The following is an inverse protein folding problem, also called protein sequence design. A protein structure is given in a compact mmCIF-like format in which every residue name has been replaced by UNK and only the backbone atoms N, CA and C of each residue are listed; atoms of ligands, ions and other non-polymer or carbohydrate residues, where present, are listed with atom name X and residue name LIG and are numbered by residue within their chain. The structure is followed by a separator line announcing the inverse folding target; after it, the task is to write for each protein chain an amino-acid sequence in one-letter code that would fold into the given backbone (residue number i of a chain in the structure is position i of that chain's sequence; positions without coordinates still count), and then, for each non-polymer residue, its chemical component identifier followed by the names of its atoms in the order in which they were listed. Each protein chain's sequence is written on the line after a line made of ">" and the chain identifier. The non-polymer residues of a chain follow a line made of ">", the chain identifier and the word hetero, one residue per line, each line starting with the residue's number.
data_IF_120307214414
#
_entry.id   IF_120307214414
#
_cell.length_a   1.000
_cell.length_b   1.000
_cell.length_c   1.000
_cell.angle_alpha   90.00
_cell.angle_beta   90.00
_cell.angle_gamma   90.00
#
_symmetry.space_group_name_H-M   'P 1'
#
loop_
_entity.id
_entity.type
_entity.pdbx_description
1 polymer ?
#
# COMPACT_ATOMS: atom_id res chain seq x y z
N UNK A 1 7.50 -37.99 35.57
CA UNK A 1 6.16 -37.59 36.02
C UNK A 1 6.56 -35.86 35.82
N UNK A 2 5.60 -35.00 35.02
CA UNK A 2 5.63 -33.80 35.44
C UNK A 2 4.08 -33.36 36.53
N UNK A 3 4.31 -32.63 37.14
CA UNK A 3 3.33 -31.90 37.84
C UNK A 3 3.00 -30.11 37.03
N UNK A 4 1.81 -30.12 37.33
CA UNK A 4 1.14 -28.19 36.73
C UNK A 4 0.81 -27.60 38.11
N UNK A 5 0.55 -26.73 38.15
CA UNK A 5 -0.11 -25.69 39.07
C UNK A 5 -1.23 -26.41 39.65
N UNK A 6 -2.17 -27.49 39.52
CA UNK A 6 -2.57 -28.00 40.03
C UNK A 6 -2.42 -29.30 41.23
N UNK A 7 -0.89 -29.59 40.61
CA UNK A 7 -0.10 -30.92 41.39
C UNK A 7 -0.58 -32.35 40.83
N UNK A 8 -1.75 -32.29 39.81
CA UNK A 8 -1.74 -33.16 38.98
C UNK A 8 -0.61 -33.25 38.19
N UNK A 9 0.04 -35.09 38.29
CA UNK A 9 0.99 -35.53 37.38
C UNK A 9 0.51 -36.60 36.26
N UNK A 10 1.08 -36.57 35.29
CA UNK A 10 1.06 -37.51 33.86
C UNK A 10 2.78 -37.13 33.55
N UNK A 11 3.15 -38.85 32.82
CA UNK A 11 4.21 -39.46 32.28
C UNK A 11 4.78 -38.00 31.24
N UNK A 12 5.96 -37.96 30.97
CA UNK A 12 6.12 -36.93 29.87
C UNK A 12 5.60 -37.64 28.29
N UNK A 13 5.32 -38.49 28.45
CA UNK A 13 4.61 -38.68 26.60
C UNK A 13 2.86 -38.53 26.52
N UNK A 14 2.73 -38.84 27.73
CA UNK A 14 1.40 -37.99 27.94
C UNK A 14 0.95 -36.98 27.68
N UNK A 15 1.78 -36.34 28.20
CA UNK A 15 2.02 -34.39 28.50
C UNK A 15 2.16 -34.19 26.74
N UNK A 16 3.31 -34.90 25.94
CA UNK A 16 3.50 -34.63 24.68
C UNK A 16 1.98 -35.12 23.92
N UNK A 17 1.75 -36.52 23.99
CA UNK A 17 0.63 -36.73 22.99
C UNK A 17 -0.76 -35.71 23.08
N UNK A 18 -1.03 -35.67 24.33
CA UNK A 18 -2.16 -34.41 24.47
C UNK A 18 -2.01 -32.79 24.42
N UNK A 19 -0.75 -32.22 24.42
CA UNK A 19 -0.16 -31.31 23.90
C UNK A 19 -0.30 -31.31 22.38
N UNK A 20 0.25 -32.20 22.15
CA UNK A 20 0.57 -32.38 20.30
C UNK A 20 -0.48 -32.39 19.76
N UNK A 21 -1.63 -33.36 20.38
CA UNK A 21 -3.37 -32.86 19.68
C UNK A 21 -3.88 -32.17 19.81
N UNK A 22 -3.43 -31.29 21.12
CA UNK A 22 -4.32 -29.94 21.07
C UNK A 22 -3.65 -28.97 20.36
N UNK A 23 -2.72 -28.84 19.93
CA UNK A 23 -1.83 -27.46 18.49
C UNK A 23 -2.57 -28.50 17.22
N UNK A 24 -2.00 -29.60 16.85
CA UNK A 24 -3.26 -29.93 15.77
C UNK A 24 -4.27 -29.63 15.27
N UNK A 25 -5.22 -29.61 16.33
CA UNK A 25 -6.75 -28.87 16.56
C UNK A 25 -6.78 -28.06 16.45
N UNK A 26 -5.69 -26.76 16.48
CA UNK A 26 -5.54 -25.44 16.06
C UNK A 26 -5.54 -24.60 17.38
N UNK A 27 -6.19 -23.06 16.60
CA UNK A 27 -5.44 -21.81 18.38
C UNK A 27 -6.19 -22.08 18.91
N UNK A 28 -7.04 -23.11 19.52
CA UNK A 28 -7.72 -23.56 21.12
C UNK A 28 -6.27 -23.93 21.94
N UNK A 29 -5.63 -24.96 21.42
CA UNK A 29 -4.35 -24.83 22.46
C UNK A 29 -4.09 -23.50 23.26
N UNK A 30 -4.10 -22.10 23.03
CA UNK A 30 -3.75 -21.47 23.74
C UNK A 30 -4.08 -21.14 25.03
N UNK A 31 -5.32 -21.99 25.19
CA UNK A 31 -6.16 -22.12 26.53
C UNK A 31 -6.47 -23.11 26.97
N UNK A 32 -5.69 -24.25 26.85
CA UNK A 32 -5.26 -25.61 27.04
C UNK A 32 -5.33 -25.34 28.52
N UNK A 33 -6.20 -27.04 28.95
CA UNK A 33 -6.50 -27.54 30.68
C UNK A 33 -5.81 -28.58 30.83
N UNK A 34 -5.50 -29.17 31.97
CA UNK A 34 -5.19 -29.88 33.08
C UNK A 34 -6.00 -31.47 32.81
N UNK A 35 -5.86 -32.37 31.66
CA UNK A 35 -6.61 -32.97 31.30
C UNK A 35 -7.05 -33.70 32.53
N UNK A 36 -7.44 -33.49 33.77
CA UNK A 36 -8.14 -34.04 34.91
C UNK A 36 -9.34 -33.18 34.98
N UNK A 37 -10.87 -34.43 34.88
CA UNK A 37 -11.92 -33.97 34.22
C UNK A 37 -12.71 -32.86 34.79
N UNK A 38 -12.49 -32.34 35.99
CA UNK A 38 -13.13 -30.85 36.47
C UNK A 38 -11.73 -29.62 36.91
N UNK A 39 -10.61 -30.51 36.65
CA UNK A 39 -9.81 -29.39 37.43
C UNK A 39 -9.90 -28.10 35.66
N UNK A 40 -9.67 -26.77 36.34
CA UNK A 40 -9.66 -25.70 34.97
C UNK A 40 -8.17 -25.09 35.37
N UNK A 41 -6.96 -25.84 35.56
CA UNK A 41 -5.57 -24.87 35.70
C UNK A 41 -5.38 -25.13 34.37
N UNK A 42 -4.71 -23.90 33.74
CA UNK A 42 -3.73 -24.01 32.65
C UNK A 42 -2.74 -24.44 32.63
N UNK A 43 -2.75 -25.37 31.30
CA UNK A 43 -1.19 -25.58 30.97
C UNK A 43 -0.45 -24.62 30.37
N UNK A 44 0.60 -24.51 31.28
CA UNK A 44 1.97 -23.16 31.23
C UNK A 44 2.41 -23.51 29.57
N UNK A 45 3.04 -22.10 29.44
CA UNK A 45 3.64 -22.55 28.25
C UNK A 45 5.18 -23.11 28.35
N UNK A 46 5.68 -22.90 29.54
CA UNK A 46 6.86 -23.79 29.82
C UNK A 46 6.77 -25.41 29.88
N UNK A 47 5.36 -26.11 29.67
CA UNK A 47 5.44 -26.97 30.00
C UNK A 47 4.76 -27.66 28.52
N UNK A 48 4.55 -26.72 27.48
CA UNK A 48 4.50 -26.56 26.26
C UNK A 48 5.55 -26.88 25.28
N UNK A 49 6.66 -25.80 25.92
CA UNK A 49 8.30 -25.64 25.18
C UNK A 49 8.59 -26.51 26.13
N UNK A 50 8.79 -27.65 26.92
CA UNK A 50 9.62 -28.67 27.56
C UNK A 50 8.88 -30.31 26.48
N UNK A 51 7.77 -30.29 26.64
CA UNK A 51 7.44 -31.59 26.17
C UNK A 51 6.76 -31.61 24.54
N UNK A 52 6.96 -30.50 23.51
CA UNK A 52 6.51 -30.48 22.47
C UNK A 52 8.13 -30.42 21.33
N UNK A 53 7.80 -31.22 20.09
CA UNK A 53 9.28 -30.83 19.16
C UNK A 53 8.94 -30.11 18.61
N UNK A 54 10.02 -29.57 17.60
CA UNK A 54 10.41 -28.31 16.80
C UNK A 54 9.16 -27.60 16.11
N UNK A 55 7.96 -28.61 15.68
CA UNK A 55 7.34 -28.78 14.60
C UNK A 55 6.08 -28.05 15.52
N UNK A 56 5.68 -28.64 16.60
CA UNK A 56 4.26 -28.29 17.23
C UNK A 56 4.83 -27.36 18.01
N UNK A 57 6.44 -26.71 18.74
CA UNK A 57 6.47 -25.61 19.14
C UNK A 57 6.16 -24.05 18.09
N UNK A 58 6.58 -24.49 16.93
CA UNK A 58 6.45 -23.50 15.85
C UNK A 58 4.68 -22.71 15.41
N UNK A 59 4.40 -24.13 14.95
CA UNK A 59 2.37 -23.93 15.38
C UNK A 59 2.10 -23.05 16.56
N UNK A 60 2.64 -23.79 17.76
CA UNK A 60 2.11 -23.08 19.33
C UNK A 60 2.77 -21.40 18.95
N UNK A 61 3.70 -20.69 18.82
CA UNK A 61 3.79 -19.80 18.54
C UNK A 61 3.20 -19.10 17.55
N UNK A 62 3.05 -19.72 16.35
CA UNK A 62 2.12 -18.73 15.16
C UNK A 62 0.97 -18.58 15.47
N UNK A 63 0.27 -19.56 16.54
CA UNK A 63 -1.06 -19.24 16.85
C UNK A 63 -1.39 -17.99 17.93
N UNK A 64 0.33 -17.93 18.75
CA UNK A 64 0.05 -17.19 19.72
C UNK A 64 0.55 -15.58 19.27
N UNK A 65 1.17 -15.67 18.29
CA UNK A 65 1.50 -14.66 17.77
C UNK A 65 0.35 -14.00 16.99
N UNK A 66 -0.27 -14.57 16.33
CA UNK A 66 -1.64 -14.16 15.44
C UNK A 66 -2.94 -14.05 16.34
N UNK A 67 -2.88 -14.38 18.25
CA UNK A 67 -3.62 -13.81 18.91
C UNK A 67 -3.69 -12.89 19.26
N UNK A 68 -1.87 -12.55 19.51
CA UNK A 68 -1.82 -11.01 19.92
C UNK A 68 -1.91 -10.01 19.09
N UNK A 69 -1.42 -10.77 17.69
CA UNK A 69 -1.85 -9.41 16.63
C UNK A 69 -3.00 -9.04 16.23
N UNK A 70 -4.22 -9.77 16.24
CA UNK A 70 -5.56 -9.91 16.31
C UNK A 70 -6.60 -9.49 17.30
N UNK A 71 -5.87 -9.11 18.72
CA UNK A 71 -5.99 -8.61 19.53
C UNK A 71 -5.79 -7.06 19.61
N UNK A 72 -4.85 -6.45 19.37
CA UNK A 72 -3.86 -5.26 19.17
C UNK A 72 -4.67 -4.67 17.70
N UNK A 73 -5.39 -3.68 18.26
CA UNK A 73 -5.83 -2.75 17.01
C UNK A 73 -4.58 -1.65 16.48
N UNK A 74 -3.36 -2.17 16.92
CA UNK A 74 -2.40 -1.20 16.88
C UNK A 74 -1.32 -2.42 15.71
N UNK A 75 -2.06 -3.29 15.15
CA UNK A 75 -1.05 -4.14 14.75
C UNK A 75 -1.40 -5.16 13.38
N UNK A 76 -1.05 -5.17 12.51
CA UNK A 76 -1.89 -5.92 11.27
C UNK A 76 -0.79 -6.50 11.06
N UNK A 77 -1.17 -7.86 10.48
CA UNK A 77 -0.94 -8.59 9.17
C UNK A 77 -0.83 -7.72 7.96
N UNK A 78 0.52 -7.77 6.93
CA UNK A 78 0.64 -7.50 5.49
C UNK A 78 -0.41 -8.01 4.85
N UNK A 79 -1.50 -7.71 3.89
CA UNK A 79 -2.05 -8.55 2.97
C UNK A 79 -1.81 -9.18 1.99
N UNK A 80 -0.07 -8.56 1.46
CA UNK A 80 0.56 -9.09 0.51
C UNK A 80 1.03 -10.88 0.52
N UNK A 81 0.62 -11.07 -0.73
CA UNK A 81 0.79 -12.99 -0.87
C UNK A 81 2.19 -12.95 -0.65
N UNK A 82 2.27 -13.96 0.14
CA UNK A 82 3.83 -14.50 0.53
C UNK A 82 4.64 -13.80 1.37
N UNK A 83 4.09 -12.41 2.34
CA UNK A 83 4.32 -11.74 3.02
C UNK A 83 3.96 -12.15 4.58
N UNK A 84 5.13 -12.08 5.55
CA UNK A 84 5.03 -12.65 6.54
C UNK A 84 5.47 -11.16 7.69
N UNK A 85 5.21 -10.33 7.23
CA UNK A 85 5.47 -8.89 7.96
C UNK A 85 4.32 -8.42 9.08
N UNK A 86 4.40 -8.24 9.77
CA UNK A 86 3.61 -7.74 10.52
C UNK A 86 3.93 -6.02 10.74
N UNK A 87 2.47 -4.93 10.82
CA UNK A 87 3.01 -3.61 10.46
C UNK A 87 2.37 -3.20 11.75
N UNK A 88 3.00 -2.18 12.11
CA UNK A 88 2.65 -1.64 13.82
C UNK A 88 2.78 -0.27 13.46
N UNK A 89 1.37 0.15 13.89
CA UNK A 89 1.11 2.06 13.67
C UNK A 89 -0.14 2.17 14.58
N UNK A 90 0.66 3.78 15.11
CA UNK A 90 -0.40 4.71 15.79
C UNK A 90 -0.97 5.65 15.46
N UNK A 91 -1.96 5.51 14.82
CA UNK A 91 -3.01 5.64 13.94
C UNK A 91 -4.02 6.42 14.88
N UNK A 92 -4.17 8.11 14.39
CA UNK A 92 -5.41 8.53 14.68
C UNK A 92 -6.98 7.70 14.30
N UNK A 93 -7.85 9.02 15.40
CA UNK A 93 -9.33 7.59 14.85
C UNK A 93 -9.63 8.52 13.44
N UNK A 94 -9.09 9.22 12.47
CA UNK A 94 -9.20 9.92 10.84
C UNK A 94 -9.11 8.88 9.86
N UNK A 95 -10.20 9.16 8.78
CA UNK A 95 -10.81 8.67 8.04
C UNK A 95 -10.22 7.59 6.90
N UNK A 96 -8.62 7.90 6.65
CA UNK A 96 -7.90 7.19 6.01
C UNK A 96 -6.54 6.91 6.01
N UNK A 97 -6.07 6.06 6.48
CA UNK A 97 -5.11 5.82 7.44
C UNK A 97 -4.04 4.56 6.49
N UNK A 98 -3.61 4.86 5.21
CA UNK A 98 -2.74 4.39 4.11
C UNK A 98 -1.36 3.87 5.23
N UNK A 99 -0.97 2.37 5.34
CA UNK A 99 0.45 2.15 5.31
C UNK A 99 1.14 1.53 4.37
N UNK A 100 2.32 1.64 4.95
CA UNK A 100 3.36 0.86 3.60
C UNK A 100 4.42 0.15 4.59
N UNK A 101 3.63 -0.87 3.74
CA UNK A 101 4.78 -2.29 4.35
C UNK A 101 6.19 -2.27 4.09
N UNK A 102 7.25 -2.51 4.47
CA UNK A 102 8.08 -3.05 4.07
C UNK A 102 8.30 -4.50 2.84
N UNK A 103 7.70 -4.60 2.84
CA UNK A 103 7.21 -5.45 1.00
C UNK A 103 6.75 -4.44 0.07
N UNK A 104 6.95 -2.92 0.53
CA UNK A 104 6.36 -2.56 -0.71
C UNK A 104 4.50 -2.22 -0.77
N UNK A 105 3.92 -3.56 0.12
CA UNK A 105 2.43 -3.48 -0.15
C UNK A 105 1.78 -1.89 0.23
N UNK A 106 1.34 -1.57 0.06
CA UNK A 106 0.59 -0.60 0.35
C UNK A 106 -0.91 -0.99 0.67
N UNK A 107 -1.34 -0.89 2.00
CA UNK A 107 -3.17 -1.15 2.11
C UNK A 107 -3.44 -0.06 2.93
N UNK A 108 -4.44 0.02 3.27
CA UNK A 108 -5.45 0.61 4.10
C UNK A 108 -5.67 0.08 5.39
N UNK A 109 -5.83 0.55 6.72
CA UNK A 109 -5.55 0.36 7.95
C UNK A 109 -6.80 -0.08 8.43
N UNK A 110 -7.74 0.39 7.90
CA UNK A 110 -9.36 0.32 8.33
C UNK A 110 -9.81 -0.90 7.70
N UNK A 111 -9.79 -0.95 6.03
CA UNK A 111 -10.50 -2.01 5.46
C UNK A 111 -9.58 -3.06 4.70
N UNK A 112 -8.52 -2.50 5.01
CA UNK A 112 -7.36 -4.13 4.98
C UNK A 112 -7.25 -4.57 3.33
N UNK A 113 -7.75 -3.72 2.48
CA UNK A 113 -7.85 -3.34 1.22
C UNK A 113 -6.50 -2.57 0.07
N UNK A 114 -5.41 -2.24 -1.24
CA UNK A 114 -4.99 -1.50 -1.24
C UNK A 114 -5.24 -0.14 -0.79
N UNK A 115 -4.08 0.46 -0.82
CA UNK A 115 -4.31 2.15 0.27
C UNK A 115 -5.11 2.51 -0.52
N UNK A 116 -5.94 3.52 -0.43
CA UNK A 116 -7.06 4.15 -1.41
C UNK A 116 -7.52 5.47 -0.97
N UNK A 117 -5.80 6.37 -0.55
CA UNK A 117 -6.64 8.10 -0.10
C UNK A 117 -5.92 8.20 -1.69
N UNK A 118 -7.37 9.72 -2.56
CA UNK A 118 -7.78 10.20 -1.55
C UNK A 118 -9.26 9.76 -0.89
N UNK A 119 -10.16 8.63 -1.61
CA UNK A 119 -10.84 8.47 -1.59
C UNK A 119 -11.19 7.59 -0.24
N UNK A 120 -12.61 7.65 0.66
CA UNK A 120 -12.63 7.11 1.75
C UNK A 120 -12.96 5.72 1.44
N UNK A 121 -13.20 4.55 2.69
CA UNK A 121 -13.83 3.23 2.27
C UNK A 121 -14.94 3.15 1.90
N UNK A 122 -15.64 4.38 2.22
CA UNK A 122 -17.13 3.49 1.71
C UNK A 122 -17.36 4.10 0.35
N UNK A 123 -16.55 4.85 -0.14
CA UNK A 123 -16.73 5.25 -1.75
C UNK A 123 -16.00 4.34 -2.36
N UNK A 124 -15.24 3.60 -1.94
CA UNK A 124 -14.41 2.24 -2.48
C UNK A 124 -14.66 0.94 -2.42
N UNK A 125 -15.95 1.02 -1.39
CA UNK A 125 -16.76 0.06 -1.24
C UNK A 125 -17.64 0.21 -2.42
N UNK A 126 -18.50 1.01 -2.58
CA UNK A 126 -19.35 1.78 -3.13
C UNK A 126 -18.74 1.11 -5.27
N UNK A 127 -17.54 1.99 -5.12
CA UNK A 127 -16.96 2.07 -6.36
C UNK A 127 -16.59 0.47 -7.04
N UNK A 128 -15.83 -0.45 -6.31
CA UNK A 128 -16.05 -1.86 -6.44
C UNK A 128 -16.94 -2.49 -6.42
N UNK A 129 -17.65 -2.68 -5.94
CA UNK A 129 -19.40 -2.81 -5.97
C UNK A 129 -20.23 -2.54 -7.95
N UNK A 130 -20.54 -1.42 -8.00
CA UNK A 130 -20.14 -1.44 -9.25
C UNK A 130 -19.82 -1.46 -10.12
N UNK A 131 -18.68 -1.79 -10.12
CA UNK A 131 -17.20 -2.30 -11.27
C UNK A 131 -18.00 -3.82 -11.24
N UNK A 132 -18.05 -4.53 -10.20
CA UNK A 132 -18.21 -5.73 -10.13
C UNK A 132 -19.86 -6.17 -10.88
N UNK A 133 -20.76 -5.36 -10.75
CA UNK A 133 -21.80 -5.35 -11.86
C UNK A 133 -21.61 -5.58 -12.92
N UNK A 134 -21.33 -3.83 -13.47
CA UNK A 134 -20.91 -3.89 -14.83
C UNK A 134 -20.14 -4.59 -15.49
N UNK A 135 -19.09 -4.98 -15.30
CA UNK A 135 -18.29 -6.41 -15.15
C UNK A 135 -19.04 -7.49 -15.86
N UNK A 136 -19.89 -8.20 -14.67
CA UNK A 136 -21.07 -8.97 -15.46
C UNK A 136 -21.75 -9.03 -15.96
N UNK A 137 -22.52 -7.57 -16.34
CA UNK A 137 -23.54 -6.79 -17.57
C UNK A 137 -22.21 -6.88 -18.74
N UNK A 138 -21.33 -6.77 -18.74
CA UNK A 138 -20.74 -6.79 -20.04
C UNK A 138 -20.24 -8.05 -20.74
N UNK A 139 -19.92 -9.03 -19.70
CA UNK A 139 -19.71 -10.52 -20.12
C UNK A 139 -20.95 -11.43 -20.46
N UNK A 140 -22.23 -11.05 -19.55
CA UNK A 140 -23.76 -11.28 -20.25
C UNK A 140 -24.26 -10.75 -21.24
N UNK A 141 -23.54 -9.84 -21.91
CA UNK A 141 -24.22 -9.06 -22.74
C UNK A 141 -23.35 -9.58 -24.04
N UNK A 142 -21.89 -10.72 -23.56
CA UNK A 142 -21.08 -10.99 -25.05
C UNK A 142 -21.30 -12.21 -25.01
N UNK A 143 -22.44 -13.14 -24.08
CA UNK A 143 -22.67 -14.22 -24.57
C UNK A 143 -24.61 -14.39 -24.58
N UNK A 144 -24.96 -13.11 -25.18
CA UNK A 144 -26.01 -12.78 -25.60
C UNK A 144 -26.25 -12.63 -27.42
N UNK A 145 -24.83 -13.23 -28.03
CA UNK A 145 -24.49 -13.69 -29.46
C UNK A 145 -24.76 -14.64 -30.19
N UNK A 146 -24.31 -15.96 -29.34
CA UNK A 146 -23.99 -17.08 -30.10
C UNK A 146 -25.43 -17.97 -29.83
N UNK A 147 -26.67 -17.48 -29.11
CA UNK A 147 -27.37 -18.37 -29.11
C UNK A 147 -29.12 -17.47 -29.51
N UNK A 148 -29.34 -18.09 -30.32
CA UNK A 148 -30.84 -17.33 -31.27
C UNK A 148 -31.66 -17.31 -30.01
N UNK A 149 -32.31 -16.51 -29.49
CA UNK A 149 -33.85 -16.08 -28.51
C UNK A 149 -34.63 -16.74 -28.85
N UNK A 150 -34.57 -17.44 -27.93
CA UNK A 150 -36.86 -17.95 -28.67
C UNK A 150 -37.61 -16.73 -28.10
N UNK A 151 -38.49 -16.36 -28.82
CA UNK A 151 -39.83 -15.16 -28.39
C UNK A 151 -40.48 -16.11 -27.56
N UNK A 152 -40.55 -15.66 -26.39
CA UNK A 152 -41.47 -15.92 -25.56
C UNK A 152 -42.06 -14.12 -24.99
N UNK A 153 -42.78 -14.00 -25.47
CA UNK A 153 -43.93 -13.21 -24.67
C UNK A 153 -44.37 -13.57 -23.24
N UNK A 154 -44.22 -12.50 -22.95
CA UNK A 154 -44.70 -12.74 -21.08
C UNK A 154 -44.29 -12.71 -19.74
N UNK A 155 -43.38 -12.18 -19.35
CA UNK A 155 -43.37 -11.57 -17.96
C UNK A 155 -43.33 -9.94 -17.77
N UNK A 156 -44.34 -9.52 -17.69
CA UNK A 156 -44.54 -7.82 -17.34
C UNK A 156 -43.79 -7.53 -16.06
N UNK A 157 -42.66 -6.90 -15.53
CA UNK A 157 -42.33 -6.79 -14.28
C UNK A 157 -43.44 -5.81 -13.56
N UNK A 158 -43.54 -5.68 -12.36
CA UNK A 158 -43.95 -4.88 -11.69
C UNK A 158 -43.35 -3.85 -11.22
N UNK A 159 -45.01 -2.71 -11.55
CA UNK A 159 -43.99 -1.31 -11.42
C UNK A 159 -43.35 -0.86 -10.51
N UNK A 160 -43.41 -1.27 -9.11
CA UNK A 160 -42.41 -1.09 -7.77
C UNK A 160 -41.37 -1.15 -7.94
N UNK A 161 -40.66 -2.36 -8.42
CA UNK A 161 -39.46 -2.65 -8.34
C UNK A 161 -38.56 -1.76 -9.17
N UNK A 162 -39.53 -0.42 -10.11
CA UNK A 162 -38.43 0.17 -10.67
C UNK A 162 -38.11 1.36 -10.32
N UNK A 163 -38.62 1.69 -9.40
CA UNK A 163 -38.19 3.21 -8.40
C UNK A 163 -37.08 2.95 -7.37
N UNK A 164 -36.84 1.79 -6.88
CA UNK A 164 -35.26 0.73 -6.01
C UNK A 164 -34.07 0.98 -7.32
N UNK A 165 -34.29 0.57 -8.42
CA UNK A 165 -33.50 0.80 -9.63
C UNK A 165 -33.24 1.85 -10.39
N UNK A 166 -34.16 2.81 -10.48
CA UNK A 166 -33.97 4.42 -11.01
C UNK A 166 -33.12 5.34 -10.44
N UNK A 167 -33.53 4.81 -8.68
CA UNK A 167 -31.75 5.74 -7.86
C UNK A 167 -30.51 5.55 -8.26
N UNK A 168 -30.22 4.20 -8.64
CA UNK A 168 -28.82 3.75 -8.46
C UNK A 168 -28.29 3.74 -10.00
N UNK A 169 -29.15 4.35 -11.05
CA UNK A 169 -29.04 4.48 -12.29
C UNK A 169 -29.02 6.23 -12.89
N UNK A 170 -28.87 6.80 -11.52
CA UNK A 170 -28.56 8.60 -11.36
C UNK A 170 -27.17 8.95 -12.14
N UNK A 171 -26.06 8.01 -12.60
CA UNK A 171 -25.06 8.52 -13.11
C UNK A 171 -24.97 7.89 -14.51
N UNK A 172 -25.19 9.24 -15.56
CA UNK A 172 -24.70 9.08 -16.96
C UNK A 172 -23.47 7.98 -17.41
N UNK A 173 -24.03 6.99 -18.17
CA UNK A 173 -23.15 6.11 -18.04
C UNK A 173 -21.93 6.78 -18.99
N UNK A 174 -22.16 7.50 -19.48
CA UNK A 174 -20.54 8.17 -20.51
C UNK A 174 -19.39 8.45 -19.14
N UNK A 175 -20.10 9.21 -17.87
CA UNK A 175 -19.63 9.85 -16.56
C UNK A 175 -18.63 8.69 -16.14
N UNK A 176 -19.42 7.80 -15.77
CA UNK A 176 -18.85 6.26 -15.67
C UNK A 176 -17.40 5.50 -16.37
N UNK A 177 -17.53 5.72 -17.50
CA UNK A 177 -16.99 4.62 -18.61
C UNK A 177 -15.61 5.77 -18.58
N UNK A 178 -15.88 7.06 -18.91
CA UNK A 178 -14.65 8.20 -18.46
C UNK A 178 -13.48 8.07 -17.28
N UNK A 179 -14.04 8.13 -15.97
CA UNK A 179 -13.06 7.90 -14.94
C UNK A 179 -13.14 6.38 -14.50
N UNK A 180 -13.56 5.44 -15.12
CA UNK A 180 -13.50 3.86 -15.50
C UNK A 180 -12.02 3.68 -16.25
N UNK A 181 -12.47 4.30 -17.51
CA UNK A 181 -10.88 3.99 -18.20
C UNK A 181 -9.87 4.39 -17.45
N UNK A 182 -9.76 6.22 -16.75
CA UNK A 182 -8.56 6.92 -16.64
C UNK A 182 -8.41 5.64 -15.18
N UNK A 183 -9.37 4.75 -14.35
CA UNK A 183 -8.78 3.99 -13.47
C UNK A 183 -7.75 2.94 -13.69
N UNK A 184 -8.41 2.14 -15.39
CA UNK A 184 -7.24 1.53 -15.70
C UNK A 184 -6.28 1.90 -16.09
N UNK A 185 -5.90 2.81 -17.25
CA UNK A 185 -4.69 3.01 -17.53
C UNK A 185 -4.16 3.34 -16.44
N UNK A 186 -4.58 4.11 -14.89
CA UNK A 186 -3.14 4.37 -13.88
C UNK A 186 -3.44 3.13 -13.51
N UNK A 187 -3.66 1.55 -13.36
CA UNK A 187 -3.58 0.66 -12.81
C UNK A 187 -2.55 -0.41 -13.70
N UNK A 188 -2.69 -0.21 -15.06
CA UNK A 188 -2.04 -0.49 -15.85
C UNK A 188 -0.77 -0.18 -15.96
N UNK A 189 -0.49 1.68 -15.75
CA UNK A 189 0.76 2.02 -15.19
C UNK A 189 1.51 1.63 -14.08
N UNK A 190 1.06 1.56 -13.19
CA UNK A 190 1.25 1.04 -11.89
C UNK A 190 2.15 -0.01 -11.89
N UNK A 191 1.41 -1.21 -12.39
CA UNK A 191 1.53 -2.68 -12.52
C UNK A 191 2.73 -2.51 -13.28
N UNK A 192 3.22 -1.74 -14.48
CA UNK A 192 4.21 -1.80 -15.11
C UNK A 192 5.22 -1.03 -14.31
N UNK A 193 5.49 -0.06 -13.67
CA UNK A 193 6.24 0.72 -12.78
C UNK A 193 6.84 -0.22 -11.56
N UNK A 194 5.75 -1.24 -11.10
CA UNK A 194 6.11 -2.77 -10.08
C UNK A 194 6.98 -3.66 -10.87
N UNK A 195 6.76 -3.82 -11.93
CA UNK A 195 7.44 -4.79 -13.01
C UNK A 195 8.72 -4.29 -13.18
N UNK A 196 8.73 -2.92 -13.84
CA UNK A 196 10.19 -2.21 -13.82
C UNK A 196 10.84 -1.66 -12.24
N UNK A 197 10.36 -2.38 -11.40
CA UNK A 197 11.06 -1.81 -9.88
C UNK A 197 11.73 -3.38 -9.63
N UNK A 198 11.02 -4.43 -9.99
CA UNK A 198 11.90 -5.53 -10.05
C UNK A 198 12.84 -5.72 -10.95
N UNK A 199 12.26 -5.81 -12.23
CA UNK A 199 13.80 -5.29 -12.61
C UNK A 199 15.27 -4.69 -12.31
N UNK A 200 14.59 -3.86 -11.82
CA UNK A 200 15.70 -2.51 -11.29
C UNK A 200 16.65 -3.32 -10.17
N UNK A 201 15.82 -3.84 -8.88
CA UNK A 201 16.51 -4.29 -7.84
C UNK A 201 17.08 -5.95 -8.47
N UNK A 202 16.49 -6.72 -9.19
CA UNK A 202 16.89 -7.82 -9.90
C UNK A 202 18.44 -8.04 -10.65
N UNK A 203 18.27 -6.84 -11.34
CA UNK A 203 19.18 -6.91 -12.87
C UNK A 203 19.81 -5.40 -12.91
N UNK A 204 19.23 -4.59 -12.94
CA UNK A 204 19.98 -3.08 -13.22
C UNK A 204 20.55 -2.48 -12.59
N UNK A 205 20.21 -2.91 -11.15
CA UNK A 205 21.40 -2.10 -9.99
C UNK A 205 22.48 -2.63 -9.72
N UNK A 206 22.30 -4.12 -9.86
CA UNK A 206 23.70 -5.20 -9.90
C UNK A 206 24.97 -4.45 -10.90
N UNK A 207 24.31 -4.71 -12.23
CA UNK A 207 25.34 -3.87 -12.87
C UNK A 207 25.68 -2.41 -13.10
N UNK A 208 24.48 -1.33 -12.41
CA UNK A 208 24.81 -0.06 -12.39
C UNK A 208 26.22 -0.07 -11.09
N UNK A 209 25.83 -1.16 -9.95
CA UNK A 209 26.88 -1.16 -8.86
C UNK A 209 28.08 -1.66 -9.48
N UNK A 210 28.58 -2.53 -9.96
CA UNK A 210 29.77 -2.98 -10.79
C UNK A 210 30.34 -2.51 -11.90
N UNK A 211 29.81 -0.97 -12.38
CA UNK A 211 29.98 -0.32 -13.36
C UNK A 211 30.60 0.74 -12.81
N UNK A 212 29.50 1.40 -11.83
CA UNK A 212 30.22 2.62 -10.90
C UNK A 212 31.30 2.30 -10.14
N UNK A 213 31.66 1.17 -9.54
CA UNK A 213 32.14 0.77 -8.63
C UNK A 213 31.61 1.31 -7.23
N UNK A 214 30.42 1.17 -6.81
CA UNK A 214 29.90 1.65 -5.79
C UNK A 214 28.82 0.88 -4.74
N UNK A 215 28.74 0.97 -3.69
CA UNK A 215 27.68 -0.15 -2.67
C UNK A 215 26.40 -0.07 -3.46
N UNK A 216 25.63 -0.70 -3.23
CA UNK A 216 24.02 -1.46 -3.42
C UNK A 216 23.18 0.10 -2.71
N UNK A 217 22.94 0.39 -1.83
CA UNK A 217 22.87 1.57 -0.72
C UNK A 217 23.27 3.18 -1.52
N UNK A 218 23.87 3.02 -2.23
CA UNK A 218 24.41 4.74 -2.77
C UNK A 218 23.28 4.65 -4.13
N UNK A 219 22.69 3.53 -4.11
CA UNK A 219 21.97 3.50 -5.82
C UNK A 219 20.38 3.65 -4.82
N UNK A 220 20.30 3.48 -3.72
CA UNK A 220 18.82 3.67 -3.02
C UNK A 220 17.56 4.49 -3.42
N UNK A 221 18.23 6.03 -3.90
CA UNK A 221 17.49 7.03 -4.55
C UNK A 221 16.75 6.77 -5.70
N UNK A 222 17.40 5.73 -6.75
CA UNK A 222 16.36 4.93 -7.88
C UNK A 222 15.50 4.29 -6.84
N UNK A 223 15.63 3.38 -6.12
CA UNK A 223 14.65 2.34 -5.54
C UNK A 223 13.54 3.39 -4.85
N UNK A 224 13.54 4.25 -4.30
CA UNK A 224 12.84 5.28 -3.66
C UNK A 224 12.26 6.10 -4.83
N UNK A 225 12.51 6.42 -5.54
CA UNK A 225 12.02 7.48 -6.88
C UNK A 225 11.32 6.09 -7.96
N UNK A 226 11.50 5.43 -8.03
CA UNK A 226 10.49 4.41 -8.73
C UNK A 226 9.78 3.76 -8.06
N UNK A 227 9.70 3.76 -6.37
CA UNK A 227 8.70 3.51 -5.54
C UNK A 227 7.77 4.60 -5.85
N UNK A 228 8.25 5.66 -5.51
CA UNK A 228 7.79 7.37 -5.74
C UNK A 228 6.53 7.26 -6.73
N UNK A 229 7.13 6.50 -7.74
CA UNK A 229 6.09 6.73 -9.31
C UNK A 229 4.99 5.41 -8.81
N UNK A 230 5.10 4.12 -8.60
CA UNK A 230 4.07 3.59 -7.87
C UNK A 230 3.14 3.73 -7.47
N UNK A 231 3.61 5.11 -6.31
CA UNK A 231 2.74 5.42 -5.67
C UNK A 231 2.11 6.21 -5.70
N UNK A 232 2.59 7.50 -7.21
CA UNK A 232 1.86 8.29 -7.41
C UNK A 232 0.58 7.41 -8.66
N UNK A 233 0.86 6.89 -9.33
CA UNK A 233 0.27 5.93 -10.22
C UNK A 233 -1.10 5.63 -9.17
N UNK A 234 -0.90 4.87 -8.18
CA UNK A 234 -1.96 4.24 -7.21
C UNK A 234 -2.74 5.53 -6.69
N UNK A 235 -1.99 6.66 -6.63
CA UNK A 235 -3.16 8.33 -6.36
C UNK A 235 -3.93 8.51 -7.24
N UNK A 236 -2.93 8.40 -8.38
CA UNK A 236 -3.62 8.77 -10.04
C UNK A 236 -5.17 7.76 -10.13
N UNK A 237 -4.99 6.76 -9.48
CA UNK A 237 -5.84 5.54 -9.85
C UNK A 237 -7.06 6.21 -9.01
N UNK A 238 -6.89 6.43 -7.61
CA UNK A 238 -8.31 6.63 -6.47
C UNK A 238 -8.25 7.98 -6.87
N UNK A 239 -7.53 9.14 -7.26
CA UNK A 239 -8.04 10.16 -7.98
C UNK A 239 -9.29 10.33 -8.76
N UNK A 240 -8.93 9.57 -9.61
CA UNK A 240 -10.25 9.22 -10.84
C UNK A 240 -11.77 9.13 -10.30
N UNK A 241 -11.38 7.83 -9.28
CA UNK A 241 -13.14 7.81 -8.45
C UNK A 241 -13.35 8.47 -7.74
N UNK A 242 -12.10 9.88 -6.75
CA UNK A 242 -12.89 10.82 -6.22
C UNK A 242 -13.43 12.10 -7.06
N UNK A 243 -13.16 11.67 -8.85
CA UNK A 243 -13.39 13.06 -9.87
C UNK A 243 -14.96 12.46 -9.66
N UNK A 244 -15.62 10.95 -10.33
CA UNK A 244 -16.56 10.32 -10.30
C UNK A 244 -17.90 11.12 -9.64
N UNK A 245 -17.30 11.25 -8.02
CA UNK A 245 -18.63 11.69 -6.66
C UNK A 245 -18.09 13.13 -6.63
N UNK A 246 -17.41 14.01 -7.66
CA UNK A 246 -17.58 15.59 -7.42
C UNK A 246 -18.17 16.32 -8.94
N UNK A 247 -18.00 15.56 -9.96
CA UNK A 247 -18.55 15.79 -11.37
C UNK A 247 -19.69 16.14 -11.11
N UNK A 248 -20.72 16.76 -10.76
CA UNK A 248 -21.75 17.19 -10.68
C UNK A 248 -21.72 18.90 -10.89
N UNK A 249 -20.72 19.02 -10.61
CA UNK A 249 -20.31 20.78 -10.66
C UNK A 249 -19.45 20.37 -11.79
N UNK A 250 -20.13 21.27 -13.24
CA UNK A 250 -19.16 21.20 -14.28
C UNK A 250 -17.32 22.12 -14.09
N UNK A 251 -17.61 23.34 -13.15
CA UNK A 251 -16.51 23.90 -13.00
C UNK A 251 -15.34 23.06 -12.06
N UNK A 252 -16.12 22.60 -11.23
CA UNK A 252 -15.22 21.77 -10.78
C UNK A 252 -14.53 20.47 -11.23
N UNK A 253 -15.25 19.88 -12.04
CA UNK A 253 -14.76 18.87 -12.94
C UNK A 253 -13.70 19.17 -14.06
N UNK A 254 -13.91 20.68 -14.60
CA UNK A 254 -12.89 20.83 -15.60
C UNK A 254 -11.62 21.53 -15.17
N UNK A 255 -11.67 21.86 -13.57
CA UNK A 255 -10.55 22.19 -12.70
C UNK A 255 -9.66 20.61 -12.05
N UNK A 256 -10.89 19.84 -11.98
CA UNK A 256 -10.05 18.46 -11.69
C UNK A 256 -9.40 17.68 -12.79
N UNK A 257 -9.85 17.77 -13.82
CA UNK A 257 -9.16 17.56 -14.95
C UNK A 257 -8.13 17.94 -15.23
N UNK A 258 -7.54 18.96 -14.99
CA UNK A 258 -6.43 19.99 -15.01
C UNK A 258 -5.32 19.22 -14.16
N UNK A 259 -5.97 19.44 -12.92
CA UNK A 259 -5.21 19.02 -12.27
C UNK A 259 -4.58 17.65 -11.95
N UNK A 260 -5.84 16.77 -12.89
CA UNK A 260 -5.45 15.08 -13.32
C UNK A 260 -4.36 14.92 -14.22
N UNK A 261 -4.03 15.85 -15.31
CA UNK A 261 -3.19 16.07 -16.32
C UNK A 261 -1.74 16.71 -15.86
N UNK A 262 -1.87 17.45 -15.03
CA UNK A 262 -0.59 18.12 -14.25
C UNK A 262 -0.05 16.83 -13.29
N UNK A 263 -0.62 15.92 -12.67
CA UNK A 263 -0.19 15.21 -11.96
C UNK A 263 0.04 14.03 -12.88
N UNK A 264 -0.65 13.30 -14.09
CA UNK A 264 0.24 12.29 -14.63
C UNK A 264 1.52 13.08 -15.68
N UNK A 265 1.40 14.15 -16.30
CA UNK A 265 3.02 14.57 -16.90
C UNK A 265 4.16 14.56 -15.85
N UNK A 266 3.74 15.23 -14.54
CA UNK A 266 4.90 14.61 -13.07
C UNK A 266 5.71 13.39 -13.34
N UNK A 267 4.39 12.55 -13.35
CA UNK A 267 5.19 10.91 -12.89
C UNK A 267 5.59 10.67 -14.04
N UNK A 268 5.28 11.12 -15.45
CA UNK A 268 5.73 10.57 -17.19
C UNK A 268 7.09 11.45 -16.96
N UNK A 269 6.74 12.50 -16.32
CA UNK A 269 8.40 12.90 -16.01
C UNK A 269 9.50 12.26 -15.13
N UNK A 270 9.00 12.09 -14.21
CA UNK A 270 9.47 11.46 -13.11
C UNK A 270 10.25 9.42 -13.87
N UNK A 271 9.17 9.10 -14.14
CA UNK A 271 9.83 8.00 -15.18
C UNK A 271 11.25 7.98 -15.95
N UNK A 272 10.54 9.05 -17.06
CA UNK A 272 11.82 9.45 -17.84
C UNK A 272 13.17 9.55 -17.47
N UNK A 273 12.87 10.35 -16.19
CA UNK A 273 14.28 10.34 -15.31
C UNK A 273 15.26 9.53 -14.82
N UNK A 274 13.95 8.35 -14.34
CA UNK A 274 14.62 7.05 -13.58
C UNK A 274 15.59 6.22 -14.99
N UNK A 275 14.45 6.16 -16.23
CA UNK A 275 15.38 5.62 -17.36
C UNK A 275 16.03 6.53 -17.83
N UNK A 276 16.28 6.98 -18.12
CA UNK A 276 17.09 7.86 -18.78
C UNK A 276 18.86 7.64 -17.58
N UNK A 277 18.58 8.17 -16.09
CA UNK A 277 19.66 7.75 -15.86
C UNK A 277 20.03 6.36 -16.02
N UNK A 278 19.77 5.33 -15.72
CA UNK A 278 20.05 3.83 -16.32
C UNK A 278 20.43 3.55 -17.33
N UNK A 279 19.54 3.89 -18.55
CA UNK A 279 20.35 4.12 -19.94
C UNK A 279 21.69 5.33 -19.95
N UNK A 280 21.82 6.25 -19.49
CA UNK A 280 23.08 7.38 -19.99
C UNK A 280 24.14 6.66 -18.93
N UNK A 281 24.14 6.12 -17.64
CA UNK A 281 25.14 5.65 -16.90
C UNK A 281 25.75 4.32 -17.57
N UNK A 282 25.16 3.23 -18.61
CA UNK A 282 25.38 2.59 -19.29
C UNK A 282 26.36 2.61 -20.42
N UNK A 283 26.10 4.30 -20.95
CA UNK A 283 26.19 4.80 -22.36
C UNK A 283 27.72 4.87 -22.50
N UNK A 284 27.93 6.22 -21.13
CA UNK A 284 29.19 6.69 -21.19
C UNK A 284 30.69 6.39 -20.38
N UNK A 285 31.64 6.53 -20.71
CA UNK A 285 32.81 5.94 -20.36
C UNK A 285 33.46 7.04 -19.72
N UNK A 286 32.95 8.11 -19.31
CA UNK A 286 32.84 9.12 -18.30
C UNK A 286 32.37 9.55 -17.20
N UNK A 287 32.53 8.61 -16.43
CA UNK A 287 31.58 7.89 -15.06
C UNK A 287 31.20 9.16 -14.03
N UNK A 288 32.14 10.18 -14.18
CA UNK A 288 32.15 11.36 -13.11
C UNK A 288 31.62 12.36 -12.92
N UNK A 289 31.27 13.10 -13.81
CA UNK A 289 30.79 14.71 -13.49
C UNK A 289 28.77 14.53 -13.93
N UNK A 290 28.61 13.50 -14.37
CA UNK A 290 27.29 13.55 -14.86
C UNK A 290 26.03 12.97 -13.81
N UNK A 291 26.99 12.06 -12.92
CA UNK A 291 26.49 10.98 -12.17
C UNK A 291 25.90 12.07 -11.14
N UNK A 292 26.85 12.84 -10.59
CA UNK A 292 26.13 13.47 -9.87
C UNK A 292 25.08 14.46 -9.87
N UNK A 293 24.97 15.11 -10.74
CA UNK A 293 24.42 16.06 -11.30
C UNK A 293 22.96 15.18 -11.26
N UNK A 294 22.53 14.05 -12.36
CA UNK A 294 21.30 13.59 -12.62
C UNK A 294 21.01 13.10 -10.95
N UNK A 295 22.01 12.25 -9.92
CA UNK A 295 21.08 11.69 -8.66
C UNK A 295 20.61 12.93 -7.65
N UNK A 296 21.30 14.00 -7.89
CA UNK A 296 20.57 15.24 -7.24
C UNK A 296 19.43 15.92 -7.79
N UNK A 297 19.31 15.80 -8.95
CA UNK A 297 18.28 15.74 -10.10
C UNK A 297 16.83 14.98 -9.41
N UNK A 298 17.01 13.23 -9.55
CA UNK A 298 16.41 12.44 -9.13
C UNK A 298 15.49 13.11 -7.60
N UNK A 299 16.51 12.73 -6.98
CA UNK A 299 16.48 12.61 -5.56
C UNK A 299 15.32 14.25 -5.40
N UNK A 300 15.71 15.35 -5.87
CA UNK A 300 15.23 17.03 -5.58
C UNK A 300 13.78 16.39 -6.59
N UNK A 301 13.72 15.96 -7.54
CA UNK A 301 12.20 15.59 -8.24
C UNK A 301 11.16 14.54 -7.16
N UNK A 302 11.61 13.58 -6.60
CA UNK A 302 11.29 12.57 -6.00
C UNK A 302 10.53 13.23 -4.69
N UNK A 303 11.52 14.20 -4.08
CA UNK A 303 10.85 14.83 -2.79
C UNK A 303 10.00 15.50 -3.26
N UNK A 304 10.39 16.53 -4.91
CA UNK A 304 8.87 17.41 -4.92
C UNK A 304 7.83 16.67 -5.50
N UNK A 305 7.87 15.69 -6.33
CA UNK A 305 6.75 14.83 -6.51
C UNK A 305 5.64 14.82 -5.26
N UNK A 306 6.52 14.03 -4.45
CA UNK A 306 6.00 13.25 -3.13
C UNK A 306 5.05 14.58 -2.52
N UNK A 307 5.81 15.84 -2.18
CA UNK A 307 5.06 16.43 -1.69
C UNK A 307 3.84 17.43 -2.55
N UNK A 308 4.14 17.16 -3.69
CA UNK A 308 2.86 17.97 -4.60
C UNK A 308 1.78 16.68 -4.29
N UNK A 309 1.99 15.41 -4.70
CA UNK A 309 0.90 14.40 -4.55
C UNK A 309 0.62 14.21 -3.35
N UNK A 310 1.39 14.79 -2.14
CA UNK A 310 0.59 14.84 -0.60
C UNK A 310 -0.20 15.99 -0.66
N UNK A 311 -0.03 16.82 -1.20
CA UNK A 311 -0.75 18.13 -1.00
C UNK A 311 -2.04 17.69 -1.50
N UNK A 312 -2.01 16.91 -3.47
CA UNK A 312 -3.67 16.96 -3.60
C UNK A 312 -4.07 15.91 -2.69
N UNK A 313 -3.66 14.73 -2.13
CA UNK A 313 -4.62 14.02 -0.98
C UNK A 313 -5.30 14.69 -0.30
N UNK A 314 -4.38 15.60 0.25
CA UNK A 314 -5.36 16.60 1.72
C UNK A 314 -6.33 17.36 1.12
N UNK A 315 -6.02 18.39 -0.21
CA UNK A 315 -6.75 19.40 -0.78
C UNK A 315 -8.63 18.35 -1.32
N UNK A 316 -8.29 16.58 -1.89
CA UNK A 316 -9.16 16.01 -2.26
C UNK A 316 -10.06 15.51 -1.01
N UNK A 317 -9.40 15.67 0.53
CA UNK A 317 -10.19 14.95 1.72
C UNK A 317 -10.85 16.49 2.24
N UNK A 318 -10.60 17.39 1.51
CA UNK A 318 -11.18 18.66 2.54
C UNK A 318 -12.20 19.29 1.35
N UNK A 319 -12.99 18.11 0.71
CA UNK A 319 -14.07 18.30 -0.47
C UNK A 319 -13.60 19.60 -1.15
N UNK A 320 -12.45 19.83 -1.98
CA UNK A 320 -12.64 21.08 -2.54
C UNK A 320 -12.68 22.26 -2.67
N UNK A 321 -13.27 22.88 -1.48
CA UNK A 321 -13.34 24.14 -1.27
C UNK A 321 -12.07 25.24 -1.67
N UNK A 322 -11.41 24.25 -1.52
CA UNK A 322 -9.54 25.11 -1.49
C UNK A 322 -8.82 25.24 -2.86
N UNK A 323 -9.58 24.43 -3.98
CA UNK A 323 -8.96 24.48 -5.30
C UNK A 323 -8.42 25.95 -5.56
N UNK A 324 -7.94 26.71 -5.37
CA UNK A 324 -7.46 28.18 -5.78
C UNK A 324 -5.99 28.73 -5.82
N UNK A 325 -4.67 27.20 -4.91
CA UNK A 325 -3.66 27.93 -4.77
C UNK A 325 -2.00 26.83 -5.11
N UNK A 326 -2.68 25.75 -6.25
CA UNK A 326 -1.32 25.12 -6.43
C UNK A 326 -0.74 24.91 -7.51
N UNK A 327 -1.19 25.88 -8.25
CA UNK A 327 -0.61 26.15 -9.72
C UNK A 327 0.63 27.13 -9.80
N UNK A 328 1.42 27.34 -9.04
CA UNK A 328 2.40 28.27 -8.98
C UNK A 328 3.85 28.00 -8.82
N UNK A 329 3.77 26.55 -8.32
CA UNK A 329 5.52 26.40 -7.79
C UNK A 329 6.13 25.37 -8.98
N UNK A 330 5.56 24.45 -9.91
CA UNK A 330 6.50 24.31 -10.91
C UNK A 330 7.25 24.67 -11.74
N UNK A 331 7.01 25.89 -12.27
CA UNK A 331 7.63 26.34 -13.63
C UNK A 331 8.65 27.92 -12.98
N UNK A 332 9.22 27.43 -11.81
CA UNK A 332 10.32 28.06 -11.50
C UNK A 332 11.30 27.73 -10.81
N UNK A 333 12.29 26.48 -11.83
CA UNK A 333 13.33 26.47 -11.78
C UNK A 333 14.29 25.60 -12.79
N UNK A 334 14.43 27.08 -13.86
CA UNK A 334 15.26 27.68 -14.89
C UNK A 334 16.74 27.06 -14.32
N UNK A 335 17.25 25.89 -14.78
CA UNK A 335 18.51 25.83 -14.52
C UNK A 335 19.07 26.14 -15.85
N UNK A 336 20.04 27.13 -15.38
CA UNK A 336 21.07 28.03 -16.15
C UNK A 336 22.21 27.75 -15.56
N UNK A 337 23.48 27.55 -16.67
CA UNK A 337 24.72 27.00 -16.74
C UNK A 337 25.37 28.75 -16.30
N UNK A 338 26.12 28.64 -15.81
CA UNK A 338 27.42 29.50 -15.76
C UNK A 338 28.58 29.01 -14.51
N UNK A 339 29.82 28.86 -15.05
CA UNK A 339 30.96 28.53 -14.29
C UNK A 339 31.51 29.95 -13.03
N UNK A 340 32.07 30.03 -12.45
CA UNK A 340 33.05 30.37 -11.46
C UNK A 340 32.84 32.06 -10.66
N UNK A 341 32.68 31.78 -9.35
CA UNK A 341 34.06 32.66 -8.69
C UNK A 341 34.00 32.01 -7.24
N UNK A 342 35.21 32.00 -6.92
CA UNK A 342 35.45 31.89 -5.07
C UNK A 342 34.58 32.76 -4.52
N UNK A 343 34.72 32.60 -3.48
CA UNK A 343 35.28 33.27 -1.88
C UNK A 343 34.75 32.66 -0.49
N UNK A 344 35.96 32.30 0.36
CA UNK A 344 36.01 32.25 1.84
C UNK A 344 35.35 32.80 2.32
N UNK A 345 34.95 31.99 3.58
CA UNK A 345 35.08 32.80 5.24
C UNK A 345 34.04 31.74 6.04
N UNK A 346 35.13 31.15 7.20
CA UNK A 346 34.85 30.60 8.43
C UNK A 346 33.41 31.21 9.37
N UNK A 347 32.88 30.39 9.99
CA UNK A 347 32.73 30.52 11.54
C UNK A 347 31.90 29.57 11.98
N UNK A 348 32.43 29.60 13.35
CA UNK A 348 31.88 28.01 14.38
C UNK A 348 30.49 27.55 14.64
N UNK A 349 30.51 26.83 15.41
CA UNK A 349 29.14 25.64 15.19
C UNK A 349 28.14 26.66 17.03
N UNK A 350 26.59 26.66 16.81
CA UNK A 350 26.17 27.07 18.06
C UNK A 350 25.77 25.74 18.66
N UNK A 351 25.62 25.74 20.47
CA UNK A 351 25.38 24.62 20.96
C UNK A 351 24.20 24.05 21.17
N UNK A 352 24.01 22.80 21.65
CA UNK A 352 22.92 21.62 21.29
C UNK A 352 21.77 22.38 22.56
N UNK A 353 20.92 22.26 22.32
CA UNK A 353 19.28 22.57 23.27
C UNK A 353 19.33 21.73 23.77
N UNK A 354 18.11 21.10 24.86
CA UNK A 354 17.63 20.26 25.17
C UNK A 354 16.95 19.59 24.37
N UNK A 355 17.04 18.30 24.05
CA UNK A 355 15.68 17.35 23.21
C UNK A 355 14.18 17.39 24.32
N UNK A 356 13.48 17.98 23.58
CA UNK A 356 11.91 17.66 23.57
C UNK A 356 11.60 16.54 22.81
N UNK A 357 11.13 15.64 23.32
CA UNK A 357 10.19 14.44 22.79
C UNK A 357 8.75 15.24 22.13
N UNK A 358 9.26 14.30 20.52
CA UNK A 358 8.44 14.54 19.69
C UNK A 358 6.75 13.65 20.15
N UNK A 359 5.86 14.57 20.95
CA UNK A 359 4.48 14.42 20.48
C UNK A 359 4.22 14.12 19.08
N UNK A 360 3.90 13.44 18.67
CA UNK A 360 3.01 13.32 17.09
C UNK A 360 3.56 12.80 15.93
N UNK A 361 4.59 11.72 16.01
CA UNK A 361 5.00 11.49 14.56
C UNK A 361 4.34 9.40 14.70
N UNK A 362 3.13 9.94 13.67
CA UNK A 362 2.75 8.60 13.40
C UNK A 362 3.62 7.37 12.69
N UNK A 363 4.58 6.65 13.98
CA UNK A 363 5.73 5.37 13.43
C UNK A 363 5.16 4.34 13.35
N UNK A 364 5.40 4.04 12.01
CA UNK A 364 5.15 2.75 11.11
C UNK A 364 6.51 2.26 11.46
N UNK A 365 5.68 0.92 12.48
CA UNK A 365 6.73 0.08 12.18
C UNK A 365 6.50 -1.42 11.49
N UNK A 366 7.64 -2.29 11.35
CA UNK A 366 7.34 -3.42 10.47
C UNK A 366 8.46 -4.81 11.51
N UNK A 367 7.51 -5.97 11.78
CA UNK A 367 8.50 -6.76 12.35
C UNK A 367 8.27 -8.04 11.33
N UNK A 368 9.19 -8.70 11.08
CA UNK A 368 9.14 -9.99 10.07
C UNK A 368 9.20 -10.80 11.04
N UNK A 369 7.73 -11.89 10.59
CA UNK A 369 7.47 -13.09 11.13
C UNK A 369 7.79 -14.24 10.56
N UNK A 370 8.64 -14.94 10.46
CA UNK A 370 8.86 -16.19 9.24
C UNK A 370 7.35 -17.28 10.04
N UNK A 371 6.68 -17.64 8.82
CA UNK A 371 5.85 -18.58 8.23
C UNK A 371 6.32 -19.29 7.10
N UNK A 372 7.01 -20.39 8.02
CA UNK A 372 7.73 -21.40 7.08
C UNK A 372 6.28 -22.51 6.70
#
# INVERSE_FOLDING_TARGET
>A
MVAISCGHQRCLSCWTEYISEAINDGPQCLTLRCPEGSCEAAVGIELIELVSNEDDKKKFHDYLLQSFITRRRKAKWCPAQDCEYVVFAYIGEDANNDVTCKCLHSFCWNCSKEAHAPVDCVRVGEWLSEMDAQLKNWYAGSDAFSEGAPDNEDTKPSDDDNDCKRELAESSPERLERYYSGWLISEGSRINAVTELKVLKEIRLEILCSYLNLESTELDFLVEAQMQVIECWRRLKWMHVCGYYVAEDEQKSKLFELTLEQAKKLVRMMEKHVDEFVSTVLACDTVSTQYIARRINIIELNRVTGEYYGRLVEEMKSDLSAVVSVTTTITSSSIDTDEDSSNSSSSSPPEKAPEKEPEGLSSVFNYKHKRE
#
